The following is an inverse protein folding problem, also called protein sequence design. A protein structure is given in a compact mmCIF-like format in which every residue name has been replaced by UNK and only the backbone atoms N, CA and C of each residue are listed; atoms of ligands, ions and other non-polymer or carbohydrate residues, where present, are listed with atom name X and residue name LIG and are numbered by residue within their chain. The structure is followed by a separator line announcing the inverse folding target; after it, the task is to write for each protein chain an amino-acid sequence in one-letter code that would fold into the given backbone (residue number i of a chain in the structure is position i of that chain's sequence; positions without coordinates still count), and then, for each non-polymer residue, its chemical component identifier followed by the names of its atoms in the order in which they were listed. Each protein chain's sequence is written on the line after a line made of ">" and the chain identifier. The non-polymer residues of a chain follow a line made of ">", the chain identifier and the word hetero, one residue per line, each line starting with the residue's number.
data_IF_473433838117
#
_entry.id   IF_473433838117
#
_cell.length_a   1.000
_cell.length_b   1.000
_cell.length_c   1.000
_cell.angle_alpha   90.00
_cell.angle_beta   90.00
_cell.angle_gamma   90.00
#
_symmetry.space_group_name_H-M   'P 1'
#
loop_
_entity.id
_entity.type
_entity.pdbx_description
1 polymer ?
#
# COMPACT_ATOMS: atom_id res chain seq x y z
N UNK A 1 6.35 4.43 9.55
CA UNK A 1 6.49 3.49 8.89
C UNK A 1 5.22 3.32 7.98
N UNK A 2 4.12 2.73 8.52
CA UNK A 2 2.84 2.47 7.94
C UNK A 2 2.01 4.06 7.53
N UNK A 3 2.35 4.58 7.99
CA UNK A 3 2.09 6.10 7.37
C UNK A 3 2.45 6.59 5.95
N UNK A 4 3.66 6.55 5.50
CA UNK A 4 4.18 6.28 4.53
C UNK A 4 4.44 5.52 3.85
N UNK A 5 3.79 3.89 3.67
CA UNK A 5 3.25 2.40 3.18
C UNK A 5 2.30 3.17 2.65
N UNK A 6 1.41 3.78 3.40
CA UNK A 6 -0.13 4.38 2.93
C UNK A 6 -0.18 5.73 1.88
N UNK A 7 1.10 6.32 2.13
CA UNK A 7 0.79 7.39 1.27
C UNK A 7 1.72 7.12 -0.13
N UNK A 8 2.33 6.19 -0.38
CA UNK A 8 2.56 4.94 -1.78
C UNK A 8 1.55 4.75 -2.28
N UNK A 9 0.95 3.75 -1.37
CA UNK A 9 -0.21 2.75 -1.72
C UNK A 9 -1.29 3.23 -2.30
N UNK A 10 -1.86 4.60 -1.42
CA UNK A 10 -2.83 5.88 -1.93
C UNK A 10 -2.16 6.21 -3.22
N UNK A 11 -1.24 6.98 -3.59
CA UNK A 11 -0.67 7.25 -4.80
C UNK A 11 -0.10 6.70 -5.68
N UNK A 12 0.15 5.18 -5.49
CA UNK A 12 0.44 4.38 -6.80
C UNK A 12 -0.66 3.65 -7.22
N UNK A 13 -2.13 4.27 -6.26
CA UNK A 13 -2.99 3.15 -6.91
C UNK A 13 -4.03 4.41 -7.91
N UNK A 14 -3.89 5.30 -7.23
CA UNK A 14 -3.94 7.16 -8.49
C UNK A 14 -3.70 6.90 -9.62
N UNK A 15 -1.95 6.70 -9.68
CA UNK A 15 -1.53 6.69 -10.91
C UNK A 15 -1.81 5.51 -11.84
N UNK A 16 -1.99 4.32 -11.25
CA UNK A 16 -2.66 2.96 -11.59
C UNK A 16 -3.87 3.38 -12.55
N UNK A 17 -4.58 3.65 -11.93
CA UNK A 17 -6.08 4.39 -12.10
C UNK A 17 -5.98 4.97 -13.53
N UNK A 18 -5.30 6.13 -13.64
CA UNK A 18 -5.28 7.38 -14.24
C UNK A 18 -5.05 6.68 -15.93
N UNK A 19 -3.92 5.27 -15.66
CA UNK A 19 -3.32 4.65 -17.08
C UNK A 19 -3.78 3.60 -17.38
N UNK A 20 -5.15 3.03 -16.45
CA UNK A 20 -5.79 1.79 -16.86
C UNK A 20 -7.09 2.23 -18.09
N UNK A 21 -7.28 1.00 -18.57
CA UNK A 21 -7.84 1.09 -19.80
C UNK A 21 -9.44 0.74 -19.87
N UNK A 22 -9.39 -0.11 -18.73
CA UNK A 22 -10.59 -0.94 -18.67
C UNK A 22 -11.36 0.07 -17.39
N UNK A 23 -12.62 0.70 -17.65
CA UNK A 23 -13.52 1.66 -16.46
C UNK A 23 -13.64 0.68 -14.95
N UNK A 24 -13.87 -0.43 -15.17
CA UNK A 24 -13.63 -1.34 -13.87
C UNK A 24 -12.72 -1.18 -12.97
N UNK A 25 -11.61 -1.63 -13.43
CA UNK A 25 -10.31 -1.92 -13.02
C UNK A 25 -9.86 -0.46 -12.59
N UNK A 26 -10.06 0.30 -13.14
CA UNK A 26 -10.04 1.96 -12.95
C UNK A 26 -10.49 2.21 -11.41
N UNK A 27 -11.97 1.73 -11.47
CA UNK A 27 -12.78 2.23 -10.28
C UNK A 27 -12.27 1.36 -9.18
N UNK A 28 -11.65 0.18 -9.59
CA UNK A 28 -11.38 -0.59 -8.00
C UNK A 28 -10.38 -0.24 -7.66
N UNK A 29 -9.11 0.70 -8.44
CA UNK A 29 -8.24 1.20 -8.15
C UNK A 29 -8.20 2.22 -7.51
N UNK A 30 -9.29 3.25 -7.51
CA UNK A 30 -9.86 4.65 -7.03
C UNK A 30 -10.22 4.07 -5.74
N UNK A 31 -11.58 3.35 -5.43
CA UNK A 31 -11.98 2.68 -4.18
C UNK A 31 -10.78 2.24 -3.75
N UNK A 32 -9.81 0.93 -3.65
CA UNK A 32 -8.75 1.18 -2.91
C UNK A 32 -7.64 2.27 -2.52
N UNK A 33 -7.82 3.66 -3.43
CA UNK A 33 -7.01 4.68 -2.76
C UNK A 33 -7.69 5.35 -2.12
N UNK A 34 -8.97 5.25 -2.02
CA UNK A 34 -10.05 6.11 -0.91
C UNK A 34 -9.90 5.37 0.19
N UNK A 35 -9.97 4.04 0.25
CA UNK A 35 -9.63 2.94 1.76
C UNK A 35 -8.33 3.58 2.22
N UNK A 36 -7.22 4.16 1.67
CA UNK A 36 -6.04 4.11 1.92
C UNK A 36 -6.13 5.46 2.84
N UNK A 37 -6.79 6.73 2.43
CA UNK A 37 -7.19 7.69 3.14
C UNK A 37 -7.73 7.52 4.57
N UNK A 38 -8.27 6.42 5.09
CA UNK A 38 -8.62 6.39 6.17
C UNK A 38 -7.56 5.50 6.92
N UNK A 39 -6.87 4.94 6.30
CA UNK A 39 -5.34 4.30 6.83
C UNK A 39 -4.69 5.25 7.08
N UNK A 40 -4.27 6.11 6.32
CA UNK A 40 -3.86 7.54 6.71
C UNK A 40 -4.15 7.75 7.85
N UNK A 41 -5.90 8.54 7.79
CA UNK A 41 -5.74 8.82 8.87
C UNK A 41 -6.32 8.31 10.64
N UNK A 42 -6.26 7.05 10.27
CA UNK A 42 -5.73 6.12 11.73
C UNK A 42 -3.99 6.19 11.82
N UNK A 43 -3.23 5.92 11.17
CA UNK A 43 -1.99 6.08 11.05
C UNK A 43 -1.61 7.31 11.55
N UNK A 44 -2.15 8.69 11.32
CA UNK A 44 -2.01 9.90 11.86
C UNK A 44 -2.41 10.02 13.10
N UNK A 45 -3.76 9.60 13.60
CA UNK A 45 -4.39 10.00 14.91
C UNK A 45 -3.09 9.15 15.83
N UNK A 46 -2.80 7.87 15.38
CA UNK A 46 -1.90 7.02 16.38
C UNK A 46 -0.24 7.70 16.23
N UNK A 47 0.07 8.00 15.64
CA UNK A 47 1.59 8.72 15.05
C UNK A 47 1.10 9.84 16.36
N UNK A 48 0.62 10.91 16.27
CA UNK A 48 -0.27 11.50 17.37
C UNK A 48 -0.45 11.64 18.56
N UNK A 49 -1.46 10.35 19.18
CA UNK A 49 -1.46 10.16 20.37
C UNK A 49 0.00 9.75 20.86
N UNK A 50 1.23 9.04 20.42
CA UNK A 50 2.55 8.61 20.81
C UNK A 50 2.95 9.46 20.45
N UNK A 51 3.07 10.73 20.49
CA UNK A 51 4.14 11.86 20.20
C UNK A 51 5.06 12.03 19.13
N UNK A 52 4.86 11.51 18.22
CA UNK A 52 5.83 10.96 16.86
C UNK A 52 5.14 11.67 15.61
N UNK A 53 6.05 11.48 14.88
CA UNK A 53 5.70 12.89 13.69
C UNK A 53 5.26 11.84 12.04
N UNK A 54 5.24 12.23 11.10
CA UNK A 54 5.31 11.60 9.22
C UNK A 54 6.31 12.25 9.03
N UNK A 55 6.81 10.80 8.15
CA UNK A 55 7.88 11.49 7.75
C UNK A 55 8.10 12.88 6.77
N UNK A 56 9.22 13.36 6.64
CA UNK A 56 9.43 14.42 5.94
C UNK A 56 9.80 13.94 4.08
N UNK A 57 10.13 12.64 3.79
CA UNK A 57 10.21 12.07 2.39
C UNK A 57 8.38 11.92 2.13
N UNK A 58 7.79 12.14 2.51
CA UNK A 58 6.25 11.20 2.08
C UNK A 58 5.96 12.24 0.78
N UNK A 59 6.59 13.50 0.64
CA UNK A 59 6.36 14.27 -1.07
C UNK A 59 6.81 13.43 -1.88
N UNK A 60 8.00 13.01 -1.77
CA UNK A 60 9.05 12.63 -2.75
C UNK A 60 8.41 10.62 -2.71
N UNK A 61 7.98 10.14 -2.07
CA UNK A 61 7.24 8.94 -2.05
C UNK A 61 6.20 9.36 -2.60
N UNK A 62 5.43 9.74 -2.48
CA UNK A 62 3.90 9.94 -3.26
C UNK A 62 4.36 10.45 -4.40
N UNK A 63 5.15 11.36 -4.77
CA UNK A 63 5.34 11.44 -6.23
C UNK A 63 6.56 10.44 -7.11
N UNK A 64 7.22 9.62 -6.71
CA UNK A 64 7.93 7.73 -6.92
C UNK A 64 6.80 7.05 -7.15
N UNK A 65 5.88 6.78 -5.98
CA UNK A 65 4.75 5.79 -6.18
C UNK A 65 3.92 6.22 -7.13
N UNK A 66 3.44 7.26 -7.54
CA UNK A 66 2.02 7.60 -8.49
C UNK A 66 3.07 7.50 -9.22
N UNK A 67 4.07 8.03 -10.03
CA UNK A 67 4.47 7.79 -11.09
C UNK A 67 4.90 6.44 -11.78
N UNK A 68 5.39 5.35 -10.57
CA UNK A 68 5.27 4.27 -10.47
C UNK A 68 4.05 3.38 -11.05
N UNK A 69 3.02 3.76 -10.61
CA UNK A 69 1.41 3.41 -10.71
C UNK A 69 1.42 3.48 -12.07
N UNK A 70 1.49 4.84 -12.71
CA UNK A 70 1.19 5.13 -14.07
C UNK A 70 2.01 4.61 -15.14
N UNK A 71 3.26 3.88 -15.04
CA UNK A 71 3.86 3.25 -15.28
C UNK A 71 3.57 1.52 -15.57
N UNK A 72 2.95 1.07 -14.60
CA UNK A 72 2.67 -0.02 -14.43
C UNK A 72 0.93 -0.14 -14.89
N UNK A 73 0.42 0.86 -14.89
CA UNK A 73 -1.34 0.77 -15.16
C UNK A 73 -1.11 0.86 -16.87
N UNK A 74 0.23 1.62 -17.24
CA UNK A 74 0.30 1.29 -18.62
C UNK A 74 0.62 -0.23 -19.32
N UNK A 75 1.15 -0.82 -18.81
CA UNK A 75 1.02 -2.14 -19.44
C UNK A 75 0.21 -2.85 -19.44
N UNK A 76 -0.93 -2.37 -19.14
CA UNK A 76 -2.49 -2.89 -19.41
C UNK A 76 -3.03 -3.92 -18.18
N UNK A 77 -4.37 -3.36 -17.81
CA UNK A 77 -5.19 -3.87 -16.76
C UNK A 77 -4.52 -4.96 -15.84
N UNK A 78 -4.51 -6.10 -16.96
CA UNK A 78 -3.68 -7.47 -16.46
C UNK A 78 -2.86 -7.25 -15.35
N UNK A 79 -1.66 -6.79 -16.09
CA UNK A 79 -0.44 -6.71 -15.05
C UNK A 79 -0.63 -5.11 -14.48
N UNK A 80 -1.54 -4.46 -14.36
CA UNK A 80 -1.71 -3.40 -13.28
C UNK A 80 -2.53 -3.88 -12.27
N UNK A 81 -3.83 -4.83 -12.10
CA UNK A 81 -4.14 -5.35 -11.14
C UNK A 81 -3.24 -6.37 -10.34
N UNK A 82 -2.57 -7.11 -11.03
CA UNK A 82 -1.52 -7.87 -10.86
C UNK A 82 -0.44 -7.30 -10.08
N UNK A 83 -0.18 -5.87 -10.21
CA UNK A 83 0.80 -4.90 -9.14
C UNK A 83 -0.12 -4.88 -7.82
N UNK A 84 -1.26 -3.82 -8.11
CA UNK A 84 -1.93 -4.15 -6.78
C UNK A 84 -2.24 -5.18 -6.03
N UNK A 85 -2.66 -6.82 -6.51
CA UNK A 85 -2.21 -7.72 -6.03
C UNK A 85 -1.18 -7.87 -5.03
N UNK A 86 -0.13 -7.85 -5.44
CA UNK A 86 1.21 -8.18 -5.11
C UNK A 86 1.47 -6.93 -3.83
N UNK A 87 1.44 -6.41 -4.27
CA UNK A 87 1.53 -4.78 -3.08
C UNK A 87 1.08 -4.90 -2.01
N UNK A 88 -0.31 -5.49 -2.20
CA UNK A 88 -1.04 -6.05 -0.65
C UNK A 88 -0.56 -6.80 -0.05
N UNK A 89 -0.21 -7.74 -0.85
CA UNK A 89 0.20 -9.15 -0.18
C UNK A 89 1.58 -9.09 0.55
N UNK A 90 2.07 -7.82 -0.41
CA UNK A 90 3.68 -7.51 0.73
C UNK A 90 3.32 -6.34 1.88
N UNK A 91 1.99 -6.19 1.75
CA UNK A 91 1.70 -4.63 3.11
C UNK A 91 1.16 -5.67 3.96
N UNK A 92 0.22 -7.16 3.94
CA UNK A 92 -0.37 -8.06 4.72
C UNK A 92 0.80 -8.30 5.39
N UNK A 93 2.07 -8.91 4.80
CA UNK A 93 2.97 -10.08 5.08
C UNK A 93 3.97 -8.96 6.38
N UNK A 94 3.86 -7.22 6.05
CA UNK A 94 4.80 -6.17 6.51
C UNK A 94 4.07 -5.98 8.40
N UNK A 95 2.41 -5.78 7.74
CA UNK A 95 1.51 -5.55 9.42
C UNK A 95 1.60 -6.83 9.81
N UNK A 96 1.40 -8.01 9.36
CA UNK A 96 1.74 -9.58 9.85
C UNK A 96 3.02 -9.11 11.16
N UNK A 97 4.48 -8.63 10.72
CA UNK A 97 5.82 -8.34 11.48
C UNK A 97 5.51 -7.57 12.31
N UNK A 98 4.67 -6.67 11.85
CA UNK A 98 3.75 -5.45 13.34
C UNK A 98 2.81 -6.55 14.52
N UNK A 99 2.40 -6.97 13.91
CA UNK A 99 1.57 -7.68 15.29
C UNK A 99 2.22 -8.68 15.98
N UNK A 100 3.51 -9.21 15.28
CA UNK A 100 4.39 -9.88 15.98
C UNK A 100 5.27 -9.18 17.02
N UNK A 101 5.66 -7.97 16.41
CA UNK A 101 6.21 -7.13 17.32
C UNK A 101 5.63 -5.97 18.18
N UNK A 102 4.36 -6.09 18.31
CA UNK A 102 3.75 -5.13 18.64
C UNK A 102 3.49 -5.46 20.21
N UNK A 103 3.77 -4.54 21.17
CA UNK A 103 2.80 -5.37 22.50
C UNK A 103 1.69 -5.44 22.97
N UNK A 104 1.49 -6.59 23.55
CA UNK A 104 0.60 -7.37 23.67
C UNK A 104 -0.75 -5.54 24.38
N UNK A 105 -0.03 -4.95 25.08
CA UNK A 105 -0.77 -3.91 25.93
C UNK A 105 -0.95 -2.53 25.30
N UNK A 106 -0.52 -3.04 23.92
CA UNK A 106 -0.80 -1.97 22.79
C UNK A 106 -1.86 -2.16 22.07
N UNK A 107 -3.33 -2.37 22.84
CA UNK A 107 -4.31 -2.84 22.12
C UNK A 107 -4.66 -1.92 21.10
N UNK A 108 -4.31 -0.87 20.96
CA UNK A 108 -4.92 0.48 19.91
C UNK A 108 -4.03 0.00 18.85
N UNK A 109 -3.05 0.16 18.68
CA UNK A 109 -1.97 0.03 17.65
C UNK A 109 -2.40 -1.25 17.36
N UNK A 110 -2.30 -2.41 18.01
CA UNK A 110 -3.07 -3.75 17.21
C UNK A 110 -3.90 -4.02 16.62
N UNK A 111 -4.79 -2.97 17.10
CA UNK A 111 -6.64 -3.21 16.45
C UNK A 111 -6.15 -2.22 15.11
N UNK A 112 -5.15 -1.11 15.29
CA UNK A 112 -5.63 -0.51 13.79
C UNK A 112 -5.04 -1.55 12.83
N UNK A 113 -3.55 -2.14 13.09
CA UNK A 113 -3.01 -2.72 11.95
C UNK A 113 -3.71 -4.01 11.74
N UNK A 114 -4.45 -4.60 12.78
CA UNK A 114 -5.46 -5.49 12.24
C UNK A 114 -6.47 -5.56 11.44
N UNK A 115 -7.03 -4.04 11.58
CA UNK A 115 -7.91 -3.73 10.44
C UNK A 115 -7.56 -3.35 9.13
N UNK A 116 -6.13 -3.11 8.71
CA UNK A 116 -5.77 -2.33 7.94
C UNK A 116 -4.83 -3.77 7.09
N UNK A 117 -5.12 -4.40 7.90
CA UNK A 117 -4.53 -6.02 7.13
C UNK A 117 -6.23 -6.62 6.51
N UNK A 118 -7.20 -6.67 7.23
CA UNK A 118 -8.37 -7.42 6.85
C UNK A 118 -8.78 -6.64 5.44
N UNK A 119 -8.54 -5.21 5.21
CA UNK A 119 -8.69 -4.32 4.31
C UNK A 119 -8.02 -4.65 3.01
N UNK A 120 -6.38 -5.04 3.75
CA UNK A 120 -5.88 -5.40 2.49
C UNK A 120 -5.89 -6.77 2.03
N UNK A 121 -6.44 -7.81 2.49
CA UNK A 121 -6.85 -8.80 2.07
C UNK A 121 -7.99 -8.82 0.97
N UNK A 122 -8.75 -8.54 1.51
CA UNK A 122 -9.89 -7.95 -0.07
C UNK A 122 -9.53 -7.19 -0.98
N UNK A 123 -8.50 -6.75 -1.04
CA UNK A 123 -7.94 -5.61 -2.25
C UNK A 123 -7.47 -6.52 -3.07
N UNK A 124 -6.63 -7.34 -2.09
CA UNK A 124 -6.02 -8.74 -2.96
C UNK A 124 -6.82 -9.63 -4.11
N UNK A 125 -8.42 -9.95 -2.94
CA UNK A 125 -9.21 -10.50 -3.53
C UNK A 125 -9.44 -10.16 -4.95
N UNK A 126 -10.05 -8.91 -4.48
CA UNK A 126 -10.87 -7.87 -5.80
C UNK A 126 -10.02 -7.78 -6.78
N UNK A 127 -8.77 -7.90 -6.74
CA UNK A 127 -7.45 -7.31 -7.80
C UNK A 127 -8.06 -8.59 -8.51
N UNK A 128 -7.79 -9.77 -8.37
CA UNK A 128 -7.86 -10.92 -8.44
C UNK A 128 -8.85 -11.13 -9.32
N UNK A 129 -9.98 -11.16 -8.40
CA UNK A 129 -11.18 -11.41 -9.57
C UNK A 129 -11.66 -10.33 -10.28
N UNK A 130 -11.10 -9.18 -10.49
CA UNK A 130 -11.05 -8.29 -11.69
C UNK A 130 -10.12 -8.97 -13.19
N UNK A 131 -9.15 -9.50 -12.80
CA UNK A 131 -8.38 -10.27 -13.50
C UNK A 131 -6.81 -10.10 -13.52
N UNK A 132 -6.67 -9.57 -12.35
CA UNK A 132 -5.23 -9.51 -12.03
C UNK A 132 -4.14 -10.92 -12.27
N UNK A 133 -3.43 -10.76 -12.97
CA UNK A 133 -2.07 -11.70 -12.97
C UNK A 133 -0.97 -11.57 -12.19
N UNK A 134 -0.66 -12.90 -11.80
CA UNK A 134 0.39 -12.94 -11.17
C UNK A 134 2.01 -12.83 -11.53
N UNK A 135 2.35 -11.57 -10.74
CA UNK A 135 3.65 -11.24 -11.56
C UNK A 135 4.59 -12.05 -11.31
N UNK A 136 5.56 -12.54 -12.62
CA UNK A 136 7.28 -12.69 -12.43
C UNK A 136 7.66 -12.68 -11.02
N UNK A 137 8.22 -13.65 -10.65
CA UNK A 137 9.43 -13.62 -9.40
C UNK A 137 10.14 -12.59 -9.45
N UNK A 138 11.37 -11.71 -10.49
CA UNK A 138 12.00 -10.85 -10.32
C UNK A 138 11.09 -9.52 -10.27
N UNK A 139 10.12 -9.39 -10.83
CA UNK A 139 9.35 -8.11 -10.06
C UNK A 139 8.85 -7.86 -9.29
N UNK A 140 8.44 -9.01 -8.43
CA UNK A 140 7.85 -9.11 -7.20
C UNK A 140 9.38 -8.94 -6.32
N UNK A 141 10.45 -9.52 -6.24
CA UNK A 141 11.95 -9.41 -5.52
C UNK A 141 12.13 -7.60 -5.55
N UNK A 142 11.83 -7.10 -6.83
CA UNK A 142 12.36 -5.65 -7.07
C UNK A 142 11.32 -5.01 -6.34
N UNK A 143 9.48 -4.99 -6.26
CA UNK A 143 8.66 -4.41 -5.13
C UNK A 143 9.46 -4.65 -4.22
N UNK A 144 9.78 -5.80 -3.31
CA UNK A 144 10.03 -6.24 -1.93
C UNK A 144 11.41 -5.17 -1.85
N UNK A 145 12.36 -5.13 -2.57
CA UNK A 145 13.69 -4.23 -2.38
C UNK A 145 13.32 -3.11 -1.98
N UNK A 146 12.40 -2.53 -3.14
CA UNK A 146 11.83 -0.87 -3.14
C UNK A 146 11.32 -0.60 -1.81
N UNK A 147 10.09 -1.67 -1.27
CA UNK A 147 9.82 -1.69 0.14
C UNK A 147 10.72 -1.51 1.53
N UNK A 148 11.94 -2.97 1.10
CA UNK A 148 12.82 -2.66 1.95
C UNK A 148 13.41 -1.31 2.36
N UNK A 149 14.20 -0.52 1.50
CA UNK A 149 14.45 0.70 0.98
C UNK A 149 13.40 1.89 1.80
N UNK A 150 12.21 1.71 1.11
CA UNK A 150 10.81 2.80 1.97
C UNK A 150 10.97 2.56 3.25
N UNK A 151 10.77 1.49 3.71
CA UNK A 151 10.58 1.00 5.19
C UNK A 151 11.85 2.09 6.08
N UNK A 152 12.94 1.01 5.52
CA UNK A 152 14.28 1.69 6.02
C UNK A 152 14.54 3.34 5.95
N UNK A 153 13.99 4.14 5.41
CA UNK A 153 13.92 5.73 5.27
C UNK A 153 13.04 6.05 6.33
N UNK A 154 11.83 5.35 6.03
CA UNK A 154 10.30 5.94 6.64
C UNK A 154 10.69 5.93 8.12
N UNK A 155 11.62 4.90 8.55
CA UNK A 155 11.79 4.44 9.87
C UNK A 155 12.70 5.52 10.27
N UNK A 156 13.94 6.12 10.01
CA UNK A 156 14.74 7.09 10.19
C UNK A 156 14.36 8.53 10.06
N UNK A 157 13.36 9.11 8.76
CA UNK A 157 13.62 9.85 8.55
C UNK A 157 11.63 10.44 8.48
#
# INVERSE_FOLDING_TARGET
>A
VNHSGEVCAQALYQGQALTARNPEAARALLEASDEETEHLAWCERRLNDLGSHKSFLNPLWYAGSFTLGALAGALGDKWNLGFLAETERQVEGHLDGHLTSLPEQDAKSRAIVEQMKADEIKHVETAIAHGGAELPAPVKQAMQLTSKVLTFAAYRI
#
